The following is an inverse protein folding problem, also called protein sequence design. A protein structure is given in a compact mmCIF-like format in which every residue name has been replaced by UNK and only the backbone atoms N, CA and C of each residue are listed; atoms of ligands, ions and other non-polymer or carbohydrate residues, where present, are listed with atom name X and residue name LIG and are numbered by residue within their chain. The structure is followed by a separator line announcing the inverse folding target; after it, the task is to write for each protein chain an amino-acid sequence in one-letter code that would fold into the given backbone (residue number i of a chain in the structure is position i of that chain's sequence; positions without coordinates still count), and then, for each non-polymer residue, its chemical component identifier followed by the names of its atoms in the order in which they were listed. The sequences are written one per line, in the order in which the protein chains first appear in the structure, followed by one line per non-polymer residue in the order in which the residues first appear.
data_IF_058672501184
#
_entry.id   IF_058672501184
#
_cell.length_a   1.000
_cell.length_b   1.000
_cell.length_c   1.000
_cell.angle_alpha   90.00
_cell.angle_beta   90.00
_cell.angle_gamma   90.00
#
_symmetry.space_group_name_H-M   'P 1'
#
loop_
_entity.id
_entity.type
_entity.pdbx_description
1 polymer ?
#
# COMPACT_ATOMS: atom_id res chain seq x y z
N UNK A 1 -20.28 27.47 -49.24
CA UNK A 1 -19.38 27.07 -48.31
C UNK A 1 -19.21 27.28 -46.99
N UNK A 2 -20.37 28.05 -45.80
CA UNK A 2 -20.14 28.03 -44.53
C UNK A 2 -20.62 26.77 -44.16
N UNK A 3 -21.30 25.53 -45.27
CA UNK A 3 -21.65 24.01 -43.99
C UNK A 3 -20.18 23.43 -44.11
N UNK A 4 -19.20 23.79 -45.02
CA UNK A 4 -18.15 22.81 -45.23
C UNK A 4 -17.42 23.16 -44.00
N UNK A 5 -17.07 24.54 -43.92
CA UNK A 5 -16.12 25.17 -42.39
C UNK A 5 -16.69 24.67 -41.21
N UNK A 6 -17.76 24.82 -41.35
CA UNK A 6 -18.49 24.06 -39.42
C UNK A 6 -18.43 23.01 -39.43
N UNK A 7 -18.36 22.58 -40.58
CA UNK A 7 -18.02 20.67 -39.99
C UNK A 7 -16.76 20.11 -39.85
N UNK A 8 -15.36 21.03 -40.29
CA UNK A 8 -14.32 20.71 -40.18
C UNK A 8 -13.64 21.51 -38.54
N UNK A 9 -14.24 22.34 -37.92
CA UNK A 9 -14.20 22.78 -36.76
C UNK A 9 -14.77 22.06 -35.98
N UNK A 10 -15.69 21.38 -36.07
CA UNK A 10 -16.05 20.17 -34.84
C UNK A 10 -15.21 19.45 -34.88
N UNK A 11 -14.99 18.96 -36.21
CA UNK A 11 -14.14 17.35 -36.05
C UNK A 11 -12.63 17.43 -35.41
N UNK A 12 -12.04 18.84 -35.44
CA UNK A 12 -11.08 19.65 -35.19
C UNK A 12 -10.82 19.58 -32.96
N UNK A 13 -12.48 19.96 -32.90
CA UNK A 13 -12.45 20.26 -30.96
C UNK A 13 -12.89 18.62 -30.76
N UNK A 14 -13.17 17.86 -31.65
CA UNK A 14 -13.30 16.37 -30.83
C UNK A 14 -12.07 15.71 -30.80
N UNK A 15 -11.55 15.77 -32.29
CA UNK A 15 -9.77 15.14 -32.09
C UNK A 15 -8.97 15.80 -30.98
N UNK A 16 -9.49 17.20 -30.72
CA UNK A 16 -8.27 17.67 -29.51
C UNK A 16 -8.56 17.08 -28.13
N UNK A 17 -10.34 17.46 -27.91
CA UNK A 17 -10.84 16.22 -26.61
C UNK A 17 -10.67 15.42 -26.12
N UNK A 18 -10.31 14.38 -27.40
CA UNK A 18 -9.71 12.59 -27.13
C UNK A 18 -8.43 12.24 -26.96
N UNK A 19 -7.43 13.41 -27.66
CA UNK A 19 -6.34 13.68 -27.34
C UNK A 19 -5.64 13.94 -25.85
N UNK A 20 -6.16 15.12 -25.81
CA UNK A 20 -5.61 15.54 -23.99
C UNK A 20 -6.34 14.88 -23.16
N UNK A 21 -7.52 13.97 -23.01
CA UNK A 21 -8.38 13.12 -22.04
C UNK A 21 -7.38 12.10 -21.85
N UNK A 22 -6.61 11.15 -23.30
CA UNK A 22 -5.90 9.85 -23.45
C UNK A 22 -4.61 10.29 -23.33
N UNK A 23 -3.83 11.54 -23.10
CA UNK A 23 -3.07 11.71 -22.48
C UNK A 23 -2.45 12.09 -21.01
N UNK A 24 -3.59 12.53 -20.25
CA UNK A 24 -4.00 13.15 -18.73
C UNK A 24 -4.37 11.24 -18.50
N UNK A 25 -4.53 10.13 -19.19
CA UNK A 25 -5.01 9.12 -18.38
C UNK A 25 -3.24 8.32 -18.43
N UNK A 26 -3.24 8.29 -19.89
CA UNK A 26 -1.41 7.51 -19.81
C UNK A 26 -0.61 8.24 -18.67
N UNK A 27 -0.48 9.43 -18.83
CA UNK A 27 0.22 9.90 -17.71
C UNK A 27 -0.11 9.59 -16.52
N UNK A 28 -1.59 9.20 -15.93
CA UNK A 28 -1.87 8.79 -14.30
C UNK A 28 -1.24 7.27 -14.50
N UNK A 29 -1.41 6.76 -15.74
CA UNK A 29 -1.07 5.36 -16.02
C UNK A 29 -0.01 5.04 -15.18
N UNK A 30 1.46 6.12 -16.23
CA UNK A 30 2.38 6.16 -15.90
C UNK A 30 3.11 6.10 -14.57
N UNK A 31 2.80 7.34 -13.93
CA UNK A 31 2.66 7.51 -12.25
C UNK A 31 2.21 6.47 -11.15
N UNK A 32 0.96 6.09 -11.58
CA UNK A 32 0.50 4.65 -10.49
C UNK A 32 1.49 3.49 -10.65
N UNK A 33 2.09 3.52 -11.89
CA UNK A 33 3.17 1.93 -12.66
C UNK A 33 3.95 2.30 -11.78
N UNK A 34 4.49 3.57 -11.68
CA UNK A 34 5.80 4.42 -10.97
C UNK A 34 5.69 3.66 -9.90
N UNK A 35 4.66 4.37 -9.08
CA UNK A 35 4.14 3.96 -7.50
C UNK A 35 4.27 2.63 -7.11
N UNK A 36 3.48 1.57 -8.16
CA UNK A 36 3.34 0.69 -7.98
C UNK A 36 5.55 -0.31 -7.81
N UNK A 37 6.09 0.37 -8.97
CA UNK A 37 7.44 -0.54 -9.18
C UNK A 37 8.14 -0.18 -7.70
N UNK A 38 8.02 1.04 -7.83
CA UNK A 38 8.59 1.75 -6.05
C UNK A 38 8.33 0.74 -4.90
N UNK A 39 6.82 0.79 -4.66
CA UNK A 39 6.37 0.08 -3.35
C UNK A 39 6.83 -1.71 -4.00
N UNK A 40 6.58 -2.50 -5.16
CA UNK A 40 7.70 -3.72 -5.19
C UNK A 40 8.72 -3.79 -5.09
N UNK A 41 9.78 -2.72 -5.47
CA UNK A 41 11.08 -2.89 -4.65
C UNK A 41 11.56 -2.71 -3.55
N UNK A 42 10.67 -1.67 -2.44
CA UNK A 42 10.48 -1.74 -1.46
C UNK A 42 10.28 -2.98 -0.54
N UNK A 43 8.85 -3.54 -0.96
CA UNK A 43 8.61 -4.85 -0.79
C UNK A 43 10.14 -5.69 -0.86
N UNK A 44 10.77 -5.86 -2.15
CA UNK A 44 11.48 -7.29 -2.26
C UNK A 44 12.86 -6.52 -1.60
N UNK A 45 13.22 -5.50 -1.19
CA UNK A 45 13.92 -5.02 -0.51
C UNK A 45 14.23 -5.24 0.99
N UNK A 46 12.50 -5.41 1.77
CA UNK A 46 12.26 -5.19 3.02
C UNK A 46 12.66 -4.01 3.46
N UNK A 47 12.35 -2.82 3.11
CA UNK A 47 12.79 -1.75 3.64
C UNK A 47 11.39 -0.93 3.08
N UNK A 48 10.73 -0.75 3.93
CA UNK A 48 9.34 -0.27 3.43
C UNK A 48 8.24 0.11 4.72
N UNK A 49 7.50 0.83 4.67
CA UNK A 49 6.11 0.80 5.46
C UNK A 49 4.59 1.66 4.93
N UNK A 50 3.80 1.47 5.85
CA UNK A 50 2.30 1.98 5.81
C UNK A 50 2.12 2.78 6.63
N UNK A 51 1.07 3.67 6.38
CA UNK A 51 0.47 4.53 6.95
C UNK A 51 -1.03 4.21 6.69
N UNK A 52 -1.64 3.56 7.90
CA UNK A 52 -2.98 2.65 6.93
C UNK A 52 -4.06 4.04 7.02
N UNK A 53 -5.08 4.33 5.93
CA UNK A 53 -5.99 5.23 5.98
C UNK A 53 -7.42 4.50 6.15
N UNK A 54 -7.52 2.87 6.09
CA UNK A 54 -8.52 2.42 6.47
C UNK A 54 -8.24 1.06 7.13
N UNK A 55 -9.43 0.49 8.49
CA UNK A 55 -9.52 0.14 9.23
C UNK A 55 -10.40 -1.19 9.52
N UNK A 56 -10.55 -2.42 8.81
CA UNK A 56 -11.85 -3.42 8.79
C UNK A 56 -11.62 -3.87 7.94
N UNK A 57 -12.36 -4.79 7.42
CA UNK A 57 -12.89 -5.31 6.04
C UNK A 57 -14.30 -3.99 5.48
N UNK A 58 -13.80 -2.86 4.23
CA UNK A 58 -14.58 -2.17 3.74
C UNK A 58 -15.24 -1.42 4.44
N UNK A 59 -14.05 -1.25 5.23
CA UNK A 59 -14.05 0.37 6.13
C UNK A 59 -13.54 1.55 5.43
N UNK A 60 -14.40 2.81 6.08
CA UNK A 60 -14.37 3.72 5.05
C UNK A 60 -12.94 4.78 5.50
N UNK A 61 -12.31 5.42 4.50
CA UNK A 61 -11.05 5.92 4.73
C UNK A 61 -11.43 6.98 5.88
N UNK A 62 -10.37 7.00 6.68
CA UNK A 62 -9.97 7.63 7.94
C UNK A 62 -8.81 8.53 7.85
N UNK A 63 -8.42 9.31 8.30
CA UNK A 63 -7.39 10.11 8.38
C UNK A 63 -5.98 9.56 8.83
N UNK A 64 -5.16 9.71 7.98
CA UNK A 64 -3.76 9.07 8.23
C UNK A 64 -3.02 9.55 9.70
N UNK A 65 -3.20 8.89 10.81
CA UNK A 65 -1.93 8.86 11.51
C UNK A 65 -0.84 8.65 12.00
N UNK A 66 0.23 9.49 11.57
CA UNK A 66 2.13 9.01 11.83
C UNK A 66 1.86 8.25 13.14
N UNK A 67 1.01 8.02 14.13
CA UNK A 67 1.45 7.33 14.97
C UNK A 67 0.97 5.33 14.93
N UNK A 68 0.28 5.22 13.32
CA UNK A 68 -0.37 4.06 13.08
C UNK A 68 0.24 3.69 12.18
N UNK A 69 1.20 2.96 11.87
CA UNK A 69 1.87 2.57 11.42
C UNK A 69 2.06 0.61 11.29
N UNK A 70 2.65 0.05 9.91
CA UNK A 70 3.49 -0.87 9.68
C UNK A 70 4.82 -0.61 9.19
N UNK A 71 6.02 -1.37 9.80
CA UNK A 71 7.18 -1.06 8.68
C UNK A 71 7.70 -1.94 9.15
N UNK A 72 9.00 -2.39 7.75
CA UNK A 72 10.02 -3.60 7.83
C UNK A 72 10.98 -2.70 7.71
N UNK A 73 11.97 -2.73 8.47
CA UNK A 73 12.97 -1.77 9.21
C UNK A 73 14.50 -2.79 8.72
N UNK A 74 15.46 -1.77 8.43
CA UNK A 74 17.42 -2.37 8.30
C UNK A 74 17.31 -3.27 9.39
N UNK A 75 16.73 -3.48 10.62
CA UNK A 75 17.10 -4.32 11.74
C UNK A 75 16.63 -5.72 11.31
N UNK A 76 15.41 -5.85 10.07
CA UNK A 76 15.38 -7.11 9.78
C UNK A 76 14.08 -7.38 10.54
N UNK A 77 13.09 -6.77 11.67
CA UNK A 77 11.48 -7.08 12.27
C UNK A 77 10.47 -5.86 11.33
N UNK A 78 9.54 -6.33 12.20
CA UNK A 78 8.48 -5.73 11.14
C UNK A 78 7.82 -5.03 12.77
N UNK A 79 7.77 -4.11 12.55
CA UNK A 79 7.21 -3.48 12.89
C UNK A 79 5.98 -2.73 13.03
N UNK A 80 4.82 -3.02 14.37
CA UNK A 80 3.17 -3.11 14.01
C UNK A 80 3.07 -1.70 15.06
N UNK A 81 2.19 -0.57 15.07
CA UNK A 81 2.09 0.09 16.27
C UNK A 81 0.54 0.78 15.66
N UNK A 82 0.12 1.06 16.88
CA UNK A 82 -1.72 1.31 16.97
C UNK A 82 -2.61 0.23 17.32
N UNK A 83 -3.53 0.64 17.77
CA UNK A 83 -4.54 -0.38 18.36
C UNK A 83 -5.46 -1.10 16.88
N UNK A 84 -5.54 -0.95 16.04
CA UNK A 84 -6.31 -1.17 15.04
C UNK A 84 -5.04 -1.61 14.29
N UNK A 85 -4.18 -1.59 14.01
CA UNK A 85 -3.22 -2.31 13.61
C UNK A 85 -2.41 -3.86 14.13
N UNK A 86 -1.81 -3.41 15.51
CA UNK A 86 -1.86 -4.02 16.63
C UNK A 86 -2.50 -4.89 17.90
N UNK A 87 -3.91 -4.61 17.77
CA UNK A 87 -4.73 -4.86 18.17
C UNK A 87 -4.19 -4.21 20.04
N UNK A 88 -3.57 -3.25 20.42
CA UNK A 88 -2.73 -2.78 21.71
C UNK A 88 -2.37 -1.74 21.62
N UNK A 89 -1.64 -1.39 22.64
CA UNK A 89 -1.22 0.41 22.50
C UNK A 89 0.35 0.15 22.41
N UNK A 90 1.16 -0.74 22.28
CA UNK A 90 2.61 -0.58 21.66
C UNK A 90 3.04 -0.79 20.78
N UNK A 91 4.43 -0.29 20.72
CA UNK A 91 5.09 -0.59 19.57
C UNK A 91 5.97 -1.98 19.07
N UNK A 92 4.65 -2.90 18.23
CA UNK A 92 5.51 -4.38 18.33
C UNK A 92 6.27 -4.76 17.52
N UNK A 93 7.62 -5.27 18.11
CA UNK A 93 9.10 -5.64 17.32
C UNK A 93 8.43 -7.15 16.84
N UNK A 94 8.63 -7.35 15.51
CA UNK A 94 8.16 -9.01 15.16
C UNK A 94 9.16 -9.38 14.37
N UNK A 95 10.06 -10.37 15.04
CA UNK A 95 10.68 -11.63 14.47
C UNK A 95 9.88 -12.01 12.62
N UNK A 96 10.80 -11.85 11.63
CA UNK A 96 10.32 -12.32 10.44
C UNK A 96 10.87 -13.47 10.16
N UNK A 97 10.12 -15.10 10.06
CA UNK A 97 10.62 -15.82 10.61
C UNK A 97 10.78 -16.46 8.92
N UNK A 98 9.25 -16.05 8.25
CA UNK A 98 9.43 -16.26 7.10
C UNK A 98 9.02 -15.10 5.96
N UNK A 99 9.46 -15.13 4.82
CA UNK A 99 8.99 -13.96 3.75
C UNK A 99 9.16 -14.12 2.34
N UNK A 100 7.65 -14.64 1.91
CA UNK A 100 7.34 -15.03 0.91
C UNK A 100 6.68 -14.28 0.05
N UNK A 101 6.86 -13.49 -1.17
CA UNK A 101 7.11 -12.86 -2.26
C UNK A 101 6.50 -13.52 -3.14
N UNK A 102 4.90 -13.36 -3.76
CA UNK A 102 4.66 -14.02 -4.92
C UNK A 102 3.97 -13.44 -6.28
N UNK A 103 4.09 -13.13 -7.25
CA UNK A 103 3.09 -12.34 -8.13
C UNK A 103 2.00 -13.04 -9.34
N UNK A 104 1.34 -12.75 -8.39
CA UNK A 104 -0.14 -13.54 -9.76
C UNK A 104 0.00 -13.23 -11.25
N UNK A 105 -0.93 -13.92 -11.70
CA UNK A 105 -1.10 -14.08 -13.32
C UNK A 105 -1.82 -12.45 -13.99
N UNK A 106 -2.12 -11.88 -12.82
CA UNK A 106 -2.60 -10.67 -13.27
C UNK A 106 -2.05 -9.13 -12.61
N UNK A 107 -0.31 -9.73 -12.20
CA UNK A 107 0.53 -8.57 -11.57
C UNK A 107 0.23 -8.27 -10.51
N UNK A 108 -0.73 -9.24 -9.21
CA UNK A 108 -0.81 -8.45 -8.04
C UNK A 108 0.22 -9.37 -7.28
N UNK A 109 1.01 -8.42 -6.69
CA UNK A 109 1.60 -8.38 -5.59
C UNK A 109 1.17 -9.08 -4.37
N UNK A 110 1.79 -10.51 -3.60
CA UNK A 110 1.54 -10.92 -2.36
C UNK A 110 2.42 -11.05 -1.74
N UNK A 111 2.60 -10.53 -0.80
CA UNK A 111 3.53 -10.91 0.66
C UNK A 111 2.91 -11.75 1.68
N UNK A 112 3.44 -12.81 1.83
CA UNK A 112 3.50 -13.49 2.72
C UNK A 112 4.57 -13.53 3.96
N UNK A 113 4.35 -13.20 5.12
CA UNK A 113 5.19 -13.18 6.28
C UNK A 113 4.64 -14.38 7.25
N UNK A 114 5.51 -15.17 8.04
CA UNK A 114 5.29 -15.78 9.36
C UNK A 114 6.26 -15.24 10.63
N UNK A 115 5.69 -14.17 11.33
CA UNK A 115 5.87 -13.71 12.04
C UNK A 115 6.51 -13.87 13.88
N UNK A 116 6.46 -13.61 14.85
CA UNK A 116 7.29 -13.90 15.46
C UNK A 116 7.32 -12.70 16.79
N UNK A 117 6.57 -12.67 17.90
CA UNK A 117 7.30 -11.26 19.04
C UNK A 117 6.40 -11.79 20.22
N UNK A 118 6.37 -10.52 21.39
CA UNK A 118 6.02 -10.76 22.97
C UNK A 118 4.40 -11.04 22.72
N UNK A 119 3.48 -10.36 22.39
CA UNK A 119 2.26 -10.49 21.84
C UNK A 119 1.61 -10.70 20.56
N UNK A 120 2.61 -10.84 19.73
CA UNK A 120 1.60 -11.13 18.02
C UNK A 120 2.63 -11.84 17.68
N UNK A 121 2.08 -13.60 17.27
CA UNK A 121 2.67 -14.65 17.03
C UNK A 121 1.64 -15.15 15.78
N UNK A 122 2.24 -15.45 14.46
CA UNK A 122 1.38 -15.34 13.49
C UNK A 122 1.36 -15.17 12.24
N UNK A 123 0.67 -14.94 11.60
CA UNK A 123 0.89 -14.49 9.71
C UNK A 123 0.46 -13.56 9.67
N UNK A 124 1.29 -12.58 8.71
CA UNK A 124 0.92 -11.06 7.82
C UNK A 124 0.81 -11.13 6.51
N UNK A 125 0.22 -10.91 5.76
CA UNK A 125 -0.49 -10.56 4.52
C UNK A 125 -0.39 -9.54 4.28
N UNK A 126 0.32 -9.36 2.87
CA UNK A 126 -0.26 -8.08 2.07
C UNK A 126 -0.32 -8.29 0.50
N UNK A 127 -1.33 -6.98 0.66
CA UNK A 127 -1.88 -7.97 -1.03
C UNK A 127 -1.96 -6.30 -1.62
N UNK A 128 -1.00 -6.25 -2.92
CA UNK A 128 -1.13 -4.89 -3.90
C UNK A 128 -1.34 -5.34 -5.03
N UNK A 129 -2.51 -4.62 -5.44
CA UNK A 129 -3.13 -4.65 -6.75
C UNK A 129 -1.82 -3.91 -7.86
N UNK A 130 -1.92 -4.49 -9.05
CA UNK A 130 -1.10 -4.59 -10.44
C UNK A 130 -1.28 -2.57 -10.32
N UNK A 131 -0.15 -2.06 -10.48
CA UNK A 131 -0.56 -0.53 -11.00
C UNK A 131 -0.87 0.49 -9.99
N UNK A 132 -0.72 -0.05 -8.75
CA UNK A 132 -1.09 1.13 -7.84
C UNK A 132 -0.25 0.24 -6.07
N UNK A 133 0.38 1.16 -5.70
CA UNK A 133 0.73 1.10 -4.39
C UNK A 133 -0.03 1.04 -3.00
N UNK A 134 -1.33 0.94 -3.17
CA UNK A 134 -2.52 0.45 -2.39
C UNK A 134 -2.16 -0.30 -1.71
N UNK A 135 -2.21 -0.76 -0.86
CA UNK A 135 -1.87 -2.50 -0.28
C UNK A 135 -3.25 -2.83 0.82
N UNK A 136 -3.96 -3.85 0.66
CA UNK A 136 -4.98 -4.60 1.99
C UNK A 136 -3.71 -5.52 2.77
N UNK A 137 -3.70 -5.49 4.00
CA UNK A 137 -2.73 -6.14 5.03
C UNK A 137 -3.98 -6.67 6.16
N UNK A 138 -3.64 -7.98 6.30
CA UNK A 138 -4.92 -8.93 7.26
C UNK A 138 -3.43 -9.81 7.94
N UNK A 139 -3.61 -9.17 9.49
CA UNK A 139 -2.47 -9.97 10.54
C UNK A 139 -3.26 -11.16 10.90
N UNK A 140 -3.34 -11.84 10.79
CA UNK A 140 -3.49 -12.82 11.67
C UNK A 140 -3.04 -13.55 12.70
N UNK A 141 -3.16 -13.44 14.46
CA UNK A 141 -2.40 -13.48 15.07
C UNK A 141 -2.85 -15.62 15.66
N UNK A 142 -1.85 -16.14 15.98
CA UNK A 142 -2.09 -17.32 16.68
C UNK A 142 -3.52 -17.79 17.38
N UNK A 143 -3.16 -16.04 18.82
CA UNK A 143 -4.31 -16.07 19.69
C UNK A 143 -5.03 -14.68 19.31
N UNK A 144 -5.92 -14.19 19.13
CA UNK A 144 -6.80 -13.35 19.80
C UNK A 144 -7.25 -12.59 18.49
N UNK A 145 -7.51 -11.11 17.65
CA UNK A 145 -8.96 -11.32 16.86
C UNK A 145 -7.67 -10.91 15.63
N UNK A 146 -8.13 -11.45 14.08
CA UNK A 146 -7.77 -10.97 12.85
C UNK A 146 -7.88 -9.76 12.89
N UNK A 147 -7.07 -9.03 12.69
CA UNK A 147 -6.61 -7.29 11.91
C UNK A 147 -6.86 -6.74 10.26
N UNK A 148 -7.28 -6.35 9.70
CA UNK A 148 -7.24 -5.44 8.76
C UNK A 148 -7.09 -4.47 8.39
N UNK A 149 -6.71 -3.92 7.52
CA UNK A 149 -6.03 -2.63 7.76
C UNK A 149 -5.53 -2.20 5.77
N UNK A 150 -6.03 -0.97 5.70
CA UNK A 150 -4.83 -0.98 4.21
C UNK A 150 -4.46 0.59 4.22
N UNK A 151 -3.66 1.05 3.23
CA UNK A 151 -2.87 1.81 2.59
C UNK A 151 -1.94 1.76 1.78
N UNK A 152 -1.14 3.09 1.87
CA UNK A 152 -0.13 3.37 0.37
C UNK A 152 1.16 2.55 1.07
N UNK A 153 1.99 1.38 0.69
CA UNK A 153 3.26 0.89 0.92
C UNK A 153 3.85 1.90 -0.04
N UNK A 154 5.12 2.73 0.76
CA UNK A 154 6.07 3.40 0.35
C UNK A 154 7.28 2.83 1.21
N UNK A 155 8.64 3.01 0.16
CA UNK A 155 9.97 3.18 0.51
C UNK A 155 10.06 3.25 1.99
N UNK A 156 10.89 2.96 2.67
CA UNK A 156 10.78 3.02 4.26
C UNK A 156 11.47 5.11 4.24
N UNK A 157 12.24 5.32 3.14
CA UNK A 157 12.57 6.79 3.23
C UNK A 157 11.78 7.83 2.91
N UNK A 158 10.84 7.39 2.54
CA UNK A 158 9.97 8.04 1.89
C UNK A 158 8.34 8.36 3.22
N UNK A 159 8.30 7.06 4.49
CA UNK A 159 7.39 7.25 5.13
C UNK A 159 7.75 7.95 6.40
N UNK A 160 7.00 9.00 6.46
CA UNK A 160 7.09 9.71 7.93
C UNK A 160 5.94 9.28 8.92
N UNK A 161 6.71 8.20 9.97
CA UNK A 161 5.91 7.52 11.04
C UNK A 161 6.66 8.42 12.23
N UNK A 162 5.44 8.22 13.44
CA UNK A 162 6.05 8.46 14.86
C UNK A 162 5.88 6.96 15.33
N UNK A 163 7.63 6.63 15.62
CA UNK A 163 7.73 5.24 16.38
C UNK A 163 7.75 5.59 17.88
N UNK A 164 6.40 5.35 18.62
CA UNK A 164 6.97 5.27 19.98
C UNK A 164 8.04 4.47 20.40
N UNK A 165 8.28 4.81 22.04
CA UNK A 165 9.65 4.27 22.43
C UNK A 165 9.01 3.07 23.18
N UNK A 166 7.72 2.68 23.43
CA UNK A 166 7.10 1.18 23.82
C UNK A 166 7.46 -0.03 23.25
N UNK A 167 8.74 -0.07 22.49
CA UNK A 167 8.90 -1.23 22.04
C UNK A 167 9.03 -2.59 22.81
N UNK A 168 8.27 -3.37 22.56
CA UNK A 168 8.03 -4.98 23.08
C UNK A 168 8.19 -5.74 21.94
#
# INVERSE_FOLDING_TARGET
MIKRVLTVLIIAAVSATSLFGQNKKAERQAMEQAKFDKAKAAIDAKLFAMLPDSYGPGAVAANVDEANFMAMEEDGFLYLQGASIAGNKYTNKLEVKSYEVSTDKKGNVNLKMIVSGSMINGRVEIQMRKGSNYADVVVTPNSGNRLEFSGEILPKTEAKYFKRPNVI
#
